data_IF_794644203190
#
_entry.id   IF_794644203190
#
_cell.length_a   1.000
_cell.length_b   1.000
_cell.length_c   1.000
_cell.angle_alpha   90.00
_cell.angle_beta   90.00
_cell.angle_gamma   90.00
#
_symmetry.space_group_name_H-M   'P 1'
#
loop_
_entity.id
_entity.type
_entity.pdbx_description
1 polymer ?
#
# COMPACT_ATOMS: atom_id res chain seq x y z
N UNK A 1 -10.23 23.26 -4.12
CA UNK A 1 -11.18 22.94 -3.85
C UNK A 1 -11.62 21.31 -4.15
N UNK A 2 -11.79 20.86 -3.47
CA UNK A 2 -11.63 19.54 -3.51
C UNK A 2 -13.14 18.94 -4.36
N UNK A 3 -12.30 17.93 -5.33
CA UNK A 3 -12.67 17.40 -6.38
C UNK A 3 -14.39 16.39 -5.84
N UNK A 4 -14.26 15.96 -4.46
CA UNK A 4 -15.36 15.16 -4.07
C UNK A 4 -16.56 15.87 -3.89
N UNK A 5 -16.35 17.53 -3.24
CA UNK A 5 -17.37 18.13 -2.78
C UNK A 5 -18.21 18.55 -4.28
N UNK A 6 -17.61 19.02 -5.36
CA UNK A 6 -18.03 19.14 -6.65
C UNK A 6 -19.51 17.80 -7.48
N UNK A 7 -18.94 16.75 -6.91
CA UNK A 7 -19.69 15.62 -7.25
C UNK A 7 -20.94 15.58 -6.53
N UNK A 8 -20.55 15.66 -5.15
CA UNK A 8 -21.69 16.02 -4.06
C UNK A 8 -22.96 16.63 -3.66
N UNK A 9 -22.63 17.96 -4.42
CA UNK A 9 -23.61 19.10 -4.48
C UNK A 9 -24.33 18.83 -5.81
N UNK A 10 -24.48 18.32 -6.50
CA UNK A 10 -25.74 17.77 -7.48
C UNK A 10 -26.65 17.33 -7.18
N UNK A 11 -27.72 17.44 -7.15
CA UNK A 11 -28.85 17.33 -6.67
C UNK A 11 -29.49 15.61 -6.71
N UNK A 12 -29.02 15.14 -7.12
CA UNK A 12 -28.66 13.33 -6.61
C UNK A 12 -27.07 13.43 -6.60
N UNK A 13 -26.55 13.12 -5.49
CA UNK A 13 -25.36 12.25 -4.81
C UNK A 13 -25.52 10.86 -5.37
N UNK A 14 -24.90 10.43 -6.91
CA UNK A 14 -24.53 8.95 -7.01
C UNK A 14 -23.23 8.78 -7.43
N UNK A 15 -22.74 7.95 -6.32
CA UNK A 15 -21.36 7.71 -6.52
C UNK A 15 -21.27 6.00 -7.52
N UNK A 16 -21.18 6.67 -8.40
CA UNK A 16 -21.05 5.39 -9.61
C UNK A 16 -19.50 4.54 -9.23
N UNK A 17 -19.43 3.76 -8.95
CA UNK A 17 -18.34 2.66 -8.67
C UNK A 17 -18.64 1.47 -9.47
N UNK A 18 -17.53 1.10 -10.12
CA UNK A 18 -17.50 -0.20 -11.09
C UNK A 18 -16.78 -0.87 -9.79
N UNK A 19 -16.62 -2.93 -9.97
CA UNK A 19 -16.52 -3.76 -9.29
C UNK A 19 -15.01 -3.45 -9.26
N UNK A 20 -14.63 -3.16 -10.38
CA UNK A 20 -12.47 -3.01 -10.59
C UNK A 20 -12.12 -1.93 -9.64
N UNK A 21 -13.12 -0.73 -9.50
CA UNK A 21 -12.74 0.26 -8.91
C UNK A 21 -12.65 0.27 -7.34
N UNK A 22 -13.86 -0.80 -6.91
CA UNK A 22 -14.21 -1.53 -5.43
C UNK A 22 -12.90 -2.33 -4.97
N UNK A 23 -12.65 -3.13 -5.98
CA UNK A 23 -11.61 -4.14 -5.68
C UNK A 23 -10.15 -3.54 -5.44
N UNK A 24 -9.64 -2.21 -6.13
CA UNK A 24 -8.84 -1.33 -5.99
C UNK A 24 -8.68 -0.13 -4.53
N UNK A 25 -9.83 0.19 -4.19
CA UNK A 25 -10.20 0.96 -3.32
C UNK A 25 -9.76 -0.28 -1.80
N UNK A 26 -10.54 -1.28 -2.29
CA UNK A 26 -9.77 -2.72 -0.72
C UNK A 26 -8.51 -2.38 -0.88
N UNK A 27 -7.95 -2.76 -1.89
CA UNK A 27 -6.76 -2.88 -1.73
C UNK A 27 -5.88 -2.14 -1.34
N UNK A 28 -5.90 -0.87 -1.73
CA UNK A 28 -5.31 0.18 -1.04
C UNK A 28 -5.37 -0.02 0.49
N UNK A 29 -7.01 -0.08 0.73
CA UNK A 29 -6.95 0.34 2.16
C UNK A 29 -6.20 -0.99 2.87
N UNK A 30 -6.36 -2.14 2.54
CA UNK A 30 -5.27 -2.92 3.57
C UNK A 30 -3.76 -3.10 2.91
N UNK A 31 -3.82 -2.53 1.87
CA UNK A 31 -1.69 -2.78 1.88
C UNK A 31 -1.15 -1.51 2.17
N UNK A 32 -2.01 -0.17 2.06
CA UNK A 32 -1.89 1.07 2.48
C UNK A 32 -1.44 1.90 1.01
N UNK A 33 -0.74 0.74 -0.01
CA UNK A 33 -0.23 1.27 -1.40
C UNK A 33 -1.23 -0.10 -2.39
N UNK A 34 -1.45 0.57 -3.45
CA UNK A 34 -1.72 -0.57 -4.56
C UNK A 34 -1.19 0.06 -5.81
N UNK A 35 -0.56 -1.41 -6.27
CA UNK A 35 -0.45 -1.17 -8.05
C UNK A 35 -1.95 -1.16 -8.91
N UNK A 36 -2.28 -0.30 -9.46
CA UNK A 36 -2.99 -0.23 -10.04
C UNK A 36 -3.16 0.28 -11.85
N UNK A 37 -3.97 -0.21 -12.66
CA UNK A 37 -3.85 0.25 -14.11
C UNK A 37 -4.65 1.43 -14.04
N UNK A 38 -3.58 1.98 -14.59
CA UNK A 38 -3.92 3.84 -14.96
C UNK A 38 -4.94 3.81 -15.09
N UNK A 39 -5.96 3.55 -16.17
CA UNK A 39 -7.09 4.00 -15.95
C UNK A 39 -8.29 3.81 -14.82
N UNK A 40 -8.01 2.86 -14.29
CA UNK A 40 -8.74 2.79 -13.18
C UNK A 40 -8.36 3.59 -12.12
N UNK A 41 -7.33 3.99 -11.62
CA UNK A 41 -6.51 4.71 -10.79
C UNK A 41 -7.33 6.57 -11.39
N UNK A 42 -7.52 6.94 -12.58
CA UNK A 42 -7.36 8.00 -13.24
C UNK A 42 -8.80 8.32 -12.97
N UNK A 43 -9.75 7.28 -12.95
CA UNK A 43 -11.43 7.23 -12.40
C UNK A 43 -11.47 7.48 -10.97
N UNK A 44 -10.25 7.06 -10.36
CA UNK A 44 -11.19 6.69 -8.42
C UNK A 44 -10.19 8.50 -8.43
N UNK A 45 -9.02 9.23 -8.67
CA UNK A 45 -8.75 10.50 -8.66
C UNK A 45 -9.42 11.11 -8.55
N UNK A 46 -10.40 11.28 -10.17
CA UNK A 46 -11.15 12.24 -10.57
C UNK A 46 -12.21 12.51 -9.63
N UNK A 47 -12.75 11.30 -8.50
CA UNK A 47 -13.94 11.10 -7.99
C UNK A 47 -13.96 11.64 -6.40
N UNK A 48 -11.70 12.05 -6.49
CA UNK A 48 -11.41 12.40 -5.56
C UNK A 48 -11.43 11.52 -4.44
N UNK A 49 -11.68 9.72 -4.31
CA UNK A 49 -11.26 8.97 -3.47
C UNK A 49 -9.98 8.39 -3.47
N UNK A 50 -8.84 8.77 -3.98
CA UNK A 50 -7.40 8.86 -4.18
C UNK A 50 -6.54 9.50 -4.78
N UNK A 51 -5.42 9.68 -4.02
CA UNK A 51 -4.65 10.73 -4.37
C UNK A 51 -3.18 9.97 -4.45
N UNK A 52 -2.02 10.64 -5.24
CA UNK A 52 -0.53 10.25 -5.66
C UNK A 52 0.00 10.65 -4.64
N UNK A 53 1.19 9.35 -4.51
CA UNK A 53 2.04 10.41 -3.01
C UNK A 53 2.90 10.42 -3.95
N UNK A 54 3.56 11.65 -3.54
CA UNK A 54 4.90 11.72 -4.61
C UNK A 54 6.12 11.50 -3.42
N UNK A 55 6.55 10.03 -3.84
CA UNK A 55 7.63 9.92 -3.06
C UNK A 55 8.70 10.90 -3.84
N UNK A 56 9.51 11.11 -2.62
CA UNK A 56 10.78 11.80 -2.96
C UNK A 56 11.77 11.18 -3.66
N UNK A 57 12.70 12.40 -4.58
CA UNK A 57 13.52 11.80 -5.49
C UNK A 57 14.14 10.68 -5.77
N UNK A 58 14.42 9.74 -4.95
CA UNK A 58 15.18 8.61 -4.53
C UNK A 58 14.49 7.02 -4.90
N UNK A 59 13.46 7.23 -5.15
CA UNK A 59 12.45 5.69 -5.03
C UNK A 59 12.34 5.49 -6.53
N UNK A 60 13.03 4.71 -6.95
CA UNK A 60 12.94 4.31 -8.76
C UNK A 60 11.59 3.56 -8.76
N UNK A 61 10.61 3.11 -7.78
CA UNK A 61 9.90 1.81 -7.86
C UNK A 61 8.52 3.04 -7.63
N UNK A 62 7.84 3.53 -8.46
CA UNK A 62 6.56 3.26 -8.36
C UNK A 62 5.46 4.81 -8.51
N UNK A 63 4.54 4.76 -8.84
CA UNK A 63 3.59 6.31 -7.87
C UNK A 63 2.73 4.94 -7.08
N UNK A 64 2.78 5.41 -5.91
CA UNK A 64 2.46 4.76 -4.75
C UNK A 64 0.53 5.73 -4.78
N UNK A 65 -0.63 5.27 -4.75
CA UNK A 65 -1.33 5.69 -3.94
C UNK A 65 -1.79 5.64 -3.04
N UNK A 66 -2.75 6.47 -2.27
CA UNK A 66 -3.27 6.78 -1.17
C UNK A 66 -4.77 6.90 -1.05
N UNK A 67 -5.82 6.75 -0.05
CA UNK A 67 -6.83 6.74 0.35
C UNK A 67 -7.34 8.12 0.52
N UNK A 68 -8.08 9.46 0.18
CA UNK A 68 -8.33 10.33 0.72
C UNK A 68 -9.16 10.21 2.05
N UNK A 69 -9.74 11.37 2.46
CA UNK A 69 -10.44 11.18 3.85
C UNK A 69 -11.61 10.46 2.97
N UNK A 70 -12.33 11.01 2.02
CA UNK A 70 -13.41 10.46 1.34
C UNK A 70 -13.46 9.26 0.89
N UNK A 71 -12.33 8.66 0.23
CA UNK A 71 -12.27 7.02 0.06
C UNK A 71 -12.10 6.72 1.08
N UNK A 72 -11.65 6.43 2.97
CA UNK A 72 -12.18 5.81 3.71
C UNK A 72 -13.09 6.23 4.50
N UNK A 73 -14.04 7.17 3.60
CA UNK A 73 -15.58 7.36 4.16
C UNK A 73 -16.17 6.40 3.24
N UNK A 74 -16.06 5.69 2.26
CA UNK A 74 -16.44 4.79 1.50
C UNK A 74 -16.39 3.52 1.87
N UNK A 75 -15.10 3.23 2.40
CA UNK A 75 -15.34 1.99 2.93
C UNK A 75 -16.15 1.22 4.21
N UNK A 76 -16.86 1.79 4.85
CA UNK A 76 -17.72 1.13 5.62
C UNK A 76 -19.16 0.89 4.80
N UNK A 77 -19.41 1.74 3.89
CA UNK A 77 -20.62 1.85 2.77
C UNK A 77 -20.40 0.34 2.12
N UNK A 78 -19.19 0.47 1.54
CA UNK A 78 -19.16 -1.02 0.78
C UNK A 78 -19.04 -2.42 1.72
N UNK A 79 -18.94 -2.17 2.74
CA UNK A 79 -18.97 -3.46 4.35
C UNK A 79 -20.55 -3.60 4.61
N UNK A 80 -21.24 -2.77 4.29
CA UNK A 80 -22.73 -2.67 4.61
C UNK A 80 -23.32 -2.96 3.22
N UNK A 81 -22.73 -2.83 2.03
CA UNK A 81 -23.29 -3.45 0.84
C UNK A 81 -23.03 -4.88 0.37
N UNK A 82 -22.11 -5.63 1.15
CA UNK A 82 -21.72 -6.58 1.02
C UNK A 82 -20.52 -6.87 -0.34
N UNK A 83 -20.08 -5.20 -0.45
CA UNK A 83 -19.12 -5.45 -1.45
C UNK A 83 -17.90 -5.46 -1.46
N UNK A 84 -17.57 -5.76 -0.35
CA UNK A 84 -16.19 -5.87 0.73
C UNK A 84 -16.43 -6.11 2.10
N UNK A 85 -15.25 -7.57 2.12
CA UNK A 85 -15.18 -8.01 3.63
C UNK A 85 -13.93 -7.77 3.68
N UNK A 86 -14.41 -7.20 4.91
CA UNK A 86 -13.13 -6.44 5.91
C UNK A 86 -12.30 -8.00 6.46
N UNK A 87 -11.11 -8.20 5.81
CA UNK A 87 -10.31 -9.66 6.50
C UNK A 87 -9.73 -9.36 7.84
N UNK A 88 -9.60 -10.60 8.46
CA UNK A 88 -9.93 -10.85 9.94
C UNK A 88 -8.49 -10.28 10.58
N UNK A 89 -8.61 -9.69 11.50
CA UNK A 89 -7.28 -9.21 12.18
C UNK A 89 -6.06 -9.63 12.31
N UNK A 90 -5.83 -10.84 12.14
CA UNK A 90 -4.87 -11.59 12.33
C UNK A 90 -3.66 -10.97 11.22
N UNK A 91 -4.14 -10.51 10.14
CA UNK A 91 -3.43 -10.04 9.15
C UNK A 91 -2.30 -8.97 9.18
N UNK A 92 -2.44 -7.87 10.21
CA UNK A 92 -2.27 -6.98 10.83
C UNK A 92 -0.82 -7.80 11.65
N UNK A 93 -1.07 -8.52 12.15
CA UNK A 93 0.21 -9.33 12.88
C UNK A 93 1.50 -8.62 12.01
N UNK A 94 2.31 -8.23 12.75
CA UNK A 94 3.66 -7.34 11.98
C UNK A 94 4.55 -8.88 11.25
N UNK A 95 4.55 -8.08 10.06
CA UNK A 95 5.21 -10.12 9.21
C UNK A 95 6.73 -9.76 9.92
N UNK A 96 6.98 -11.17 10.66
CA UNK A 96 8.50 -11.57 11.08
C UNK A 96 9.45 -11.45 10.53
N UNK A 97 10.24 -9.93 11.26
CA UNK A 97 10.84 -9.03 10.26
C UNK A 97 12.52 -10.49 9.46
N UNK A 98 12.28 -10.00 8.51
CA UNK A 98 13.26 -10.85 7.72
C UNK A 98 14.88 -10.89 8.22
N UNK A 99 15.49 -11.81 8.56
CA UNK A 99 16.87 -12.19 8.94
C UNK A 99 17.62 -11.27 8.42
N UNK A 100 18.12 -10.04 9.25
CA UNK A 100 19.43 -9.26 8.73
C UNK A 100 20.45 -10.53 8.58
N UNK A 101 21.14 -10.16 8.03
CA UNK A 101 22.27 -10.80 7.05
C UNK A 101 23.85 -9.97 7.10
N UNK A 102 24.49 -10.60 7.66
CA UNK A 102 25.84 -9.52 8.02
C UNK A 102 26.84 -10.18 6.38
N UNK A 103 27.46 -9.40 5.66
CA UNK A 103 28.35 -9.88 4.39
C UNK A 103 29.79 -10.06 5.46
N UNK A 104 30.32 -11.29 5.27
CA UNK A 104 31.47 -11.39 6.32
C UNK A 104 32.53 -11.80 4.70
N UNK A 105 33.64 -11.44 4.87
CA UNK A 105 35.11 -11.20 3.96
C UNK A 105 35.51 -12.47 4.63
N UNK A 106 35.98 -13.47 3.99
CA UNK A 106 36.64 -14.64 4.82
C UNK A 106 38.08 -14.32 3.79
N UNK A 107 39.41 -13.82 4.61
CA UNK A 107 40.61 -13.99 3.84
C UNK A 107 41.56 -14.94 4.22
N UNK A 108 41.80 -16.27 4.43
CA UNK A 108 42.80 -16.82 4.83
C UNK A 108 44.18 -16.40 3.89
N UNK A 109 44.95 -16.28 4.60
CA UNK A 109 46.35 -16.09 3.35
C UNK A 109 46.49 -17.35 2.55
N UNK A 110 47.03 -16.68 1.04
CA UNK A 110 47.48 -17.29 0.25
C UNK A 110 45.76 -18.36 -0.31
N UNK A 111 44.59 -17.63 -0.23
CA UNK A 111 43.37 -18.16 -0.76
C UNK A 111 42.96 -17.45 -1.38
N UNK A 112 41.46 -17.47 -2.17
CA UNK A 112 40.72 -16.50 -2.93
C UNK A 112 39.70 -16.49 -1.77
N UNK A 113 39.48 -15.11 -2.06
CA UNK A 113 38.42 -14.23 -0.68
C UNK A 113 36.67 -15.02 -1.15
N UNK A 114 36.43 -15.37 -0.12
CA UNK A 114 35.05 -16.28 0.20
C UNK A 114 34.20 -15.00 0.57
N UNK A 115 33.10 -14.84 -0.01
CA UNK A 115 31.86 -13.62 0.75
C UNK A 115 31.21 -14.97 1.45
N UNK A 116 30.62 -14.52 2.77
CA UNK A 116 29.42 -15.54 2.81
C UNK A 116 28.80 -14.59 3.62
N UNK A 117 27.57 -14.79 3.48
CA UNK A 117 26.65 -14.24 4.30
C UNK A 117 25.73 -15.26 5.72
N UNK A 118 25.83 -14.54 6.91
CA UNK A 118 26.06 -15.05 8.40
C UNK A 118 24.52 -13.97 8.70
N UNK A 119 23.79 -14.76 9.23
CA UNK A 119 22.59 -14.36 9.85
C UNK A 119 23.07 -13.81 11.27
N UNK A 120 22.69 -12.37 11.34
CA UNK A 120 22.87 -11.61 12.14
C UNK A 120 22.39 -11.91 13.34
N UNK A 121 23.09 -12.79 14.87
CA UNK A 121 22.58 -13.09 16.19
C UNK A 121 22.40 -11.57 16.62
N UNK A 122 20.97 -11.91 17.21
CA UNK A 122 20.22 -10.60 18.50
C UNK A 122 21.59 -10.24 19.65
N UNK A 123 21.67 -9.52 19.41
CA UNK A 123 22.70 -9.22 20.91
C UNK A 123 21.85 -9.23 22.05
N UNK A 124 22.31 -9.97 22.72
CA UNK A 124 21.80 -10.16 24.21
C UNK A 124 21.65 -8.87 24.87
N UNK A 125 20.43 -7.72 25.20
CA UNK A 125 20.26 -6.88 25.47
C UNK A 125 21.03 -7.28 27.25
N UNK A 126 21.80 -6.76 27.80
CA UNK A 126 22.17 -6.68 29.41
C UNK A 126 21.32 -5.59 30.26
#
# INVERSE_FOLDING_TARGET
>A
MSNFRDYVTSTAFALTISHRQIQCLCNIHHYGSYWALLSTFQALERKGLVERIKKDEQAKDGTTLQLTDAGRAVIPLLVLAGLYVEPPEWIHEERPKPPEFECVTLKKPGETTKIVFREKQPEASE
#
